data_IF_751931320047
#
_entry.id   IF_751931320047
#
_cell.length_a   1.000
_cell.length_b   1.000
_cell.length_c   1.000
_cell.angle_alpha   90.00
_cell.angle_beta   90.00
_cell.angle_gamma   90.00
#
_symmetry.space_group_name_H-M   'P 1'
#
loop_
_entity.id
_entity.type
_entity.pdbx_description
1 polymer ?
#
# COMPACT_ATOMS: atom_id res chain seq x y z
N UNK A 1 9.12 -17.94 23.00
CA UNK A 1 8.46 -16.12 22.64
C UNK A 1 9.68 -15.72 21.67
N UNK A 2 8.58 -15.29 21.62
CA UNK A 2 8.95 -14.59 19.48
C UNK A 2 9.24 -13.21 20.13
N UNK A 3 10.83 -12.53 19.86
CA UNK A 3 11.54 -12.09 20.23
C UNK A 3 11.56 -11.13 19.01
N UNK A 4 10.38 -10.91 17.54
CA UNK A 4 10.49 -9.80 17.12
C UNK A 4 12.24 -8.94 16.35
N UNK A 5 11.78 -8.59 15.24
CA UNK A 5 12.74 -7.96 15.34
C UNK A 5 13.05 -6.39 16.20
N UNK A 6 13.79 -5.70 16.42
CA UNK A 6 13.81 -3.97 16.93
C UNK A 6 12.72 -3.58 16.58
N UNK A 7 11.94 -3.23 15.40
CA UNK A 7 10.42 -2.69 14.97
C UNK A 7 9.50 -3.42 15.19
N UNK A 8 9.29 -4.04 16.01
CA UNK A 8 7.99 -5.34 16.47
C UNK A 8 7.85 -6.27 15.33
N UNK A 9 8.37 -6.48 14.19
CA UNK A 9 8.57 -7.14 12.86
C UNK A 9 7.96 -8.66 13.37
N UNK A 10 7.44 -9.28 13.15
CA UNK A 10 6.76 -10.98 12.82
C UNK A 10 8.19 -11.82 12.64
N UNK A 11 8.47 -12.58 13.38
CA UNK A 11 10.06 -13.06 13.32
C UNK A 11 9.86 -14.04 11.82
N UNK A 12 10.97 -14.19 10.99
CA UNK A 12 10.77 -14.49 10.02
C UNK A 12 12.01 -15.40 8.99
N UNK A 13 11.61 -16.21 8.53
CA UNK A 13 13.15 -16.41 7.82
C UNK A 13 12.84 -16.67 6.32
N UNK A 14 13.76 -16.47 5.34
CA UNK A 14 13.73 -16.85 3.70
C UNK A 14 14.08 -18.68 3.46
N UNK A 15 13.21 -18.68 2.78
CA UNK A 15 13.41 -20.09 1.74
C UNK A 15 14.06 -19.61 0.28
N UNK A 16 15.29 -20.64 0.15
CA UNK A 16 15.99 -20.39 -0.67
C UNK A 16 15.62 -21.37 -1.43
N UNK A 17 15.50 -21.48 -3.55
CA UNK A 17 15.35 -22.17 -3.86
C UNK A 17 16.25 -22.14 -5.16
N UNK A 18 17.23 -23.12 -5.57
CA UNK A 18 18.04 -23.14 -6.54
C UNK A 18 17.97 -24.18 -7.19
N UNK A 19 17.99 -23.63 -8.80
CA UNK A 19 17.82 -24.40 -9.72
C UNK A 19 18.79 -24.81 -10.33
N UNK A 20 18.70 -25.89 -11.41
CA UNK A 20 20.06 -26.99 -11.69
C UNK A 20 21.22 -25.83 -12.29
N UNK A 21 20.79 -24.92 -12.80
CA UNK A 21 21.55 -23.74 -13.55
C UNK A 21 21.87 -22.92 -12.76
N UNK A 22 21.90 -22.93 -11.22
CA UNK A 22 22.64 -21.96 -10.22
C UNK A 22 21.34 -20.98 -9.77
N UNK A 23 20.41 -20.39 -10.87
CA UNK A 23 19.46 -20.04 -10.47
C UNK A 23 18.81 -19.78 -9.01
N UNK A 24 18.39 -18.68 -8.72
CA UNK A 24 17.71 -18.61 -7.28
C UNK A 24 16.68 -17.36 -7.02
N UNK A 25 15.64 -18.49 -6.69
CA UNK A 25 14.44 -17.58 -6.06
C UNK A 25 14.75 -17.65 -4.48
N UNK A 26 13.54 -16.73 -3.99
CA UNK A 26 13.88 -16.68 -2.53
C UNK A 26 12.82 -16.08 -1.93
N UNK A 27 11.91 -16.92 -1.06
CA UNK A 27 10.64 -16.48 -0.48
C UNK A 27 10.80 -16.22 1.31
N UNK A 28 9.92 -15.12 1.66
CA UNK A 28 10.05 -15.08 2.71
C UNK A 28 8.55 -15.46 3.68
N UNK A 29 9.17 -16.35 4.67
CA UNK A 29 8.28 -17.03 5.72
C UNK A 29 8.20 -16.59 7.15
N UNK A 30 7.04 -16.56 7.44
CA UNK A 30 6.90 -15.45 9.03
C UNK A 30 6.95 -17.14 10.08
N UNK A 31 7.91 -16.93 11.18
CA UNK A 31 7.54 -17.70 12.25
C UNK A 31 6.09 -17.92 13.13
N UNK A 32 5.35 -18.67 13.09
CA UNK A 32 4.54 -18.73 14.77
C UNK A 32 3.33 -18.02 13.52
N UNK A 33 3.09 -18.34 11.96
CA UNK A 33 1.79 -17.12 11.04
C UNK A 33 1.82 -18.41 9.82
N UNK A 34 0.81 -19.21 10.27
CA UNK A 34 0.13 -19.96 8.88
C UNK A 34 -0.02 -19.56 7.71
N UNK A 35 -1.27 -18.62 7.83
CA UNK A 35 -2.34 -18.37 7.51
C UNK A 35 -2.32 -16.71 8.18
N UNK A 36 -2.61 -16.07 6.84
CA UNK A 36 -3.63 -14.90 7.43
C UNK A 36 -4.12 -14.26 5.97
N UNK A 37 -5.44 -13.67 6.48
CA UNK A 37 -6.15 -13.16 5.59
C UNK A 37 -6.70 -11.20 6.61
N UNK A 38 -6.91 -10.62 5.37
CA UNK A 38 -7.38 -9.23 6.11
C UNK A 38 -7.68 -8.60 5.03
N UNK A 39 -9.04 -7.79 4.98
CA UNK A 39 -9.62 -6.72 4.24
C UNK A 39 -9.35 -5.19 4.90
N UNK A 40 -8.19 -4.94 3.71
CA UNK A 40 -7.43 -3.87 3.90
C UNK A 40 -8.91 -2.55 3.45
N UNK A 41 -9.61 -2.67 2.35
CA UNK A 41 -10.59 -1.99 1.76
C UNK A 41 -11.95 -3.23 1.19
N UNK A 42 -13.26 -2.46 1.63
CA UNK A 42 -13.46 -1.28 2.25
C UNK A 42 -13.45 -1.93 4.10
N UNK A 43 -13.69 -0.59 4.96
CA UNK A 43 -13.14 -0.70 6.02
C UNK A 43 -13.85 0.58 6.73
N UNK A 44 -14.89 0.14 7.47
CA UNK A 44 -16.09 0.31 8.29
C UNK A 44 -16.70 1.84 7.40
N UNK A 45 -16.13 2.43 5.99
CA UNK A 45 -17.16 3.27 5.10
C UNK A 45 -16.51 2.65 3.90
N UNK A 46 -17.49 3.26 2.66
CA UNK A 46 -17.51 3.01 1.12
C UNK A 46 -18.27 3.86 0.63
N UNK A 47 -17.81 4.61 -0.50
CA UNK A 47 -18.72 5.67 -1.57
C UNK A 47 -19.29 4.56 -2.34
N UNK A 48 -20.63 4.97 -2.42
CA UNK A 48 -21.49 4.32 -3.82
C UNK A 48 -21.37 4.15 -5.24
N UNK A 49 -21.26 3.61 -5.81
CA UNK A 49 -20.73 3.60 -7.54
C UNK A 49 -19.59 2.60 -7.51
N UNK A 50 -18.59 2.63 -7.06
CA UNK A 50 -17.09 1.78 -7.53
C UNK A 50 -16.71 1.76 -5.46
N UNK A 51 -16.64 0.55 -5.28
CA UNK A 51 -15.84 0.50 -3.94
C UNK A 51 -14.84 -0.57 -4.51
N UNK A 52 -13.46 0.25 -3.89
CA UNK A 52 -12.01 -0.81 -4.34
C UNK A 52 -12.17 -2.20 -3.01
N UNK A 53 -11.63 -2.88 -3.53
CA UNK A 53 -11.83 -3.99 -2.85
C UNK A 53 -10.37 -4.89 -2.58
N UNK A 54 -10.02 -4.44 -1.37
CA UNK A 54 -8.04 -4.99 -1.14
C UNK A 54 -8.09 -5.85 -0.02
N UNK A 55 -7.70 -7.24 -0.34
CA UNK A 55 -7.18 -8.29 0.44
C UNK A 55 -5.90 -8.75 0.33
N UNK A 56 -5.76 -8.50 1.58
CA UNK A 56 -4.23 -9.39 1.81
C UNK A 56 -4.50 -10.69 2.13
N UNK A 57 -3.68 -11.94 1.39
CA UNK A 57 -3.77 -13.40 2.17
C UNK A 57 -2.53 -13.84 2.03
N UNK A 58 -1.74 -13.93 3.24
CA UNK A 58 -0.51 -15.17 3.52
C UNK A 58 -0.84 -16.08 4.00
N UNK A 59 0.19 -17.06 3.32
CA UNK A 59 0.02 -18.28 3.80
C UNK A 59 1.22 -19.05 3.40
N UNK A 60 2.05 -19.48 4.41
CA UNK A 60 3.70 -20.62 4.64
C UNK A 60 3.84 -21.55 4.07
N UNK A 61 2.83 -22.11 3.73
CA UNK A 61 2.96 -23.33 3.30
C UNK A 61 2.25 -23.69 1.57
N UNK A 62 1.26 -23.10 1.34
CA UNK A 62 0.53 -23.32 0.35
C UNK A 62 -0.05 -22.49 -0.26
N UNK A 63 0.64 -22.19 -1.69
CA UNK A 63 -0.36 -21.26 -2.38
C UNK A 63 -1.40 -20.85 -2.91
N UNK A 64 -1.53 -19.52 -2.67
CA UNK A 64 -3.30 -19.06 -2.36
C UNK A 64 -3.77 -19.44 -4.06
N UNK A 65 -5.05 -20.47 -4.53
CA UNK A 65 -5.51 -20.88 -5.86
C UNK A 65 -6.32 -19.63 -6.76
N UNK A 66 -7.22 -18.82 -5.64
CA UNK A 66 -7.91 -17.67 -5.95
C UNK A 66 -8.68 -17.24 -4.39
N UNK A 67 -8.95 -15.70 -4.52
CA UNK A 67 -9.46 -14.79 -3.79
C UNK A 67 -10.81 -14.69 -4.46
N UNK A 68 -12.06 -14.96 -3.49
CA UNK A 68 -13.57 -14.35 -4.04
C UNK A 68 -13.78 -13.58 -3.08
N UNK A 69 -15.14 -12.83 -3.26
CA UNK A 69 -15.80 -11.97 -2.32
C UNK A 69 -16.98 -12.00 -2.29
N UNK A 70 -18.04 -11.90 -1.95
CA UNK A 70 -19.56 -11.83 -1.45
C UNK A 70 -19.48 -10.20 -0.69
N UNK A 71 -20.69 -9.46 -1.15
CA UNK A 71 -21.43 -9.04 -0.33
C UNK A 71 -22.95 -8.89 0.00
N UNK A 72 -22.88 -8.90 1.18
CA UNK A 72 -24.02 -8.93 1.47
C UNK A 72 -24.73 -8.17 2.27
N UNK A 73 -26.14 -7.47 2.60
CA UNK A 73 -27.21 -7.14 3.09
C UNK A 73 -27.81 -7.54 4.12
N UNK A 74 -28.23 -7.16 5.49
CA UNK A 74 -29.18 -8.23 6.71
C UNK A 74 -28.57 -9.77 6.05
N UNK A 75 -27.66 -10.57 5.92
CA UNK A 75 -27.27 -12.10 5.73
C UNK A 75 -27.64 -12.47 4.61
N UNK A 76 -28.66 -11.61 3.30
CA UNK A 76 -28.61 -11.69 1.91
C UNK A 76 -27.53 -11.29 0.88
N UNK A 77 -26.76 -12.58 0.55
CA UNK A 77 -26.20 -11.81 -0.62
C UNK A 77 -26.67 -11.38 -2.01
N UNK A 78 -25.84 -9.81 -2.11
CA UNK A 78 -26.39 -8.90 -3.33
C UNK A 78 -25.50 -8.94 -4.16
N UNK A 79 -24.35 -9.41 -4.15
CA UNK A 79 -22.66 -10.31 -4.81
C UNK A 79 -22.47 -11.15 -4.21
N UNK A 80 -22.06 -12.32 -5.40
CA UNK A 80 -21.58 -13.52 -5.17
C UNK A 80 -19.96 -14.07 -5.90
N UNK A 81 -19.26 -14.53 -5.10
CA UNK A 81 -18.02 -15.19 -5.51
C UNK A 81 -17.67 -14.26 -6.77
N UNK A 82 -17.61 -12.79 -6.78
CA UNK A 82 -16.81 -12.00 -8.04
C UNK A 82 -15.23 -12.36 -7.05
N UNK A 83 -14.73 -12.74 -8.68
CA UNK A 83 -12.94 -12.77 -8.18
C UNK A 83 -12.24 -11.62 -7.92
N UNK A 84 -11.25 -11.63 -7.20
CA UNK A 84 -10.24 -10.36 -7.42
C UNK A 84 -9.18 -10.96 -7.93
N UNK A 85 -8.25 -10.12 -8.41
CA UNK A 85 -6.94 -10.03 -8.92
C UNK A 85 -6.14 -9.58 -8.38
N UNK A 86 -4.99 -10.87 -8.87
CA UNK A 86 -3.66 -11.01 -7.97
C UNK A 86 -3.20 -9.77 -8.15
N UNK A 87 -2.18 -8.78 -7.69
CA UNK A 87 -1.85 -7.56 -7.42
C UNK A 87 -0.49 -7.74 -7.59
N UNK A 88 0.26 -8.29 -6.42
CA UNK A 88 1.25 -8.94 -5.69
C UNK A 88 1.46 -9.91 -4.88
N UNK A 89 2.43 -10.28 -4.48
CA UNK A 89 2.25 -11.93 -4.11
C UNK A 89 1.56 -11.99 -3.00
N UNK A 90 1.13 -11.49 -2.25
CA UNK A 90 0.13 -11.06 -1.51
C UNK A 90 -1.40 -10.78 -1.60
N UNK A 91 -0.94 -9.88 -2.37
CA UNK A 91 -2.35 -8.63 -2.10
C UNK A 91 -3.67 -8.97 -3.33
N UNK A 92 -4.55 -9.34 -3.37
CA UNK A 92 -5.32 -9.12 -4.42
C UNK A 92 -6.38 -8.02 -4.39
N UNK A 93 -6.74 -7.54 -5.45
CA UNK A 93 -7.57 -6.69 -5.18
C UNK A 93 -8.82 -6.37 -6.70
N UNK A 94 -10.33 -5.59 -6.92
CA UNK A 94 -10.62 -5.64 -7.60
C UNK A 94 -11.66 -4.21 -6.67
N UNK A 95 -12.77 -4.04 -8.07
CA UNK A 95 -14.05 -3.25 -8.10
C UNK A 95 -14.94 -3.96 -7.71
N UNK A 96 -15.64 -3.30 -6.66
CA UNK A 96 -17.16 -3.84 -6.20
C UNK A 96 -18.16 -2.93 -6.66
N UNK A 97 -18.69 -3.16 -8.06
CA UNK A 97 -20.15 -2.07 -8.50
C UNK A 97 -21.26 -2.29 -7.01
N UNK A 98 -21.32 -1.11 -6.97
CA UNK A 98 -22.48 -0.78 -5.86
C UNK A 98 -23.41 0.25 -5.94
N UNK A 99 -24.48 -0.23 -6.29
CA UNK A 99 -25.75 0.70 -6.64
C UNK A 99 -26.12 1.11 -5.69
N UNK A 100 -26.38 3.00 -6.08
CA UNK A 100 -26.63 3.71 -4.62
C UNK A 100 -27.95 3.83 -4.01
N UNK A 101 -29.07 2.22 -4.17
CA UNK A 101 -29.83 2.10 -3.52
C UNK A 101 -29.43 2.11 -2.35
N UNK A 102 -28.45 1.54 -1.72
CA UNK A 102 -27.13 0.63 -0.65
C UNK A 102 -26.87 2.38 -0.26
N UNK A 103 -27.05 3.44 -0.43
CA UNK A 103 -26.53 4.07 -0.04
C UNK A 103 -27.41 4.44 1.45
N UNK A 104 -26.65 4.80 3.00
CA UNK A 104 -27.02 4.93 4.22
C UNK A 104 -27.23 3.11 4.95
N UNK A 105 -26.90 2.07 3.92
CA UNK A 105 -27.10 0.65 4.39
C UNK A 105 -25.72 0.11 5.36
N UNK A 106 -25.57 -0.16 6.39
CA UNK A 106 -24.60 -1.28 6.15
C UNK A 106 -24.64 -2.82 6.02
N UNK A 107 -23.66 -2.63 4.79
CA UNK A 107 -23.62 -3.85 4.41
C UNK A 107 -22.28 -5.13 4.70
N UNK A 108 -21.85 -6.21 4.53
CA UNK A 108 -21.16 -7.00 4.79
C UNK A 108 -20.06 -7.46 3.59
N UNK A 109 -18.74 -7.12 4.03
CA UNK A 109 -18.13 -8.24 2.83
C UNK A 109 -17.69 -9.29 3.25
N UNK A 110 -17.62 -10.56 2.75
CA UNK A 110 -17.14 -11.79 2.99
C UNK A 110 -15.91 -12.13 1.99
N UNK A 111 -15.04 -12.46 2.45
CA UNK A 111 -14.09 -13.17 1.23
C UNK A 111 -13.52 -14.60 1.95
N UNK A 112 -13.44 -14.94 0.88
CA UNK A 112 -13.10 -16.76 0.76
C UNK A 112 -11.47 -16.70 -0.01
N UNK A 113 -10.62 -17.28 0.69
CA UNK A 113 -9.73 -17.63 -0.05
C UNK A 113 -9.45 -19.09 -0.05
N UNK A 114 -8.88 -19.66 -1.66
CA UNK A 114 -8.88 -20.70 -1.48
C UNK A 114 -7.31 -21.16 -2.04
N UNK A 115 -6.81 -22.32 -1.36
CA UNK A 115 -5.54 -22.69 -1.25
C UNK A 115 -5.41 -24.23 -2.41
N UNK A 116 -4.14 -24.55 -2.82
CA UNK A 116 -3.56 -25.23 -3.89
C UNK A 116 -3.79 -26.48 -3.40
N UNK A 117 -3.96 -26.91 -2.04
CA UNK A 117 -4.37 -28.15 -0.81
C UNK A 117 -5.98 -28.14 -0.93
N UNK A 118 -6.99 -27.55 -1.76
CA UNK A 118 -7.81 -27.38 -0.91
C UNK A 118 -8.92 -26.69 0.32
N UNK A 119 -7.95 -26.14 0.58
CA UNK A 119 -7.92 -25.24 2.06
C UNK A 119 -8.78 -24.26 1.76
N UNK A 120 -9.34 -23.65 2.97
CA UNK A 120 -9.98 -22.24 2.57
C UNK A 120 -9.87 -21.13 3.85
N UNK A 121 -9.75 -19.74 3.84
CA UNK A 121 -9.71 -18.92 4.90
C UNK A 121 -10.72 -18.07 4.58
N UNK A 122 -11.19 -17.44 5.52
CA UNK A 122 -12.25 -16.38 5.33
C UNK A 122 -11.88 -14.91 6.27
N UNK A 123 -12.57 -14.21 5.66
CA UNK A 123 -12.66 -12.82 6.58
C UNK A 123 -14.16 -12.65 5.85
N UNK A 124 -14.59 -11.12 7.03
CA UNK A 124 -15.81 -10.43 6.99
C UNK A 124 -15.01 -8.92 7.36
N UNK A 125 -15.80 -7.93 6.75
CA UNK A 125 -15.34 -6.48 7.23
C UNK A 125 -17.19 -5.81 6.94
N UNK A 126 -17.30 -5.44 7.83
CA UNK A 126 -19.00 -4.64 7.80
C UNK A 126 -18.32 -3.36 7.45
N UNK A 127 -19.29 -2.25 6.87
CA UNK A 127 -18.84 -0.96 6.09
C UNK A 127 -20.32 -0.41 5.96
N UNK A 128 -20.30 1.09 5.87
CA UNK A 128 -21.59 1.87 5.76
C UNK A 128 -21.22 2.43 4.37
N UNK A 129 -22.34 2.00 3.47
CA UNK A 129 -22.40 3.25 2.48
C UNK A 129 -22.81 4.16 2.39
N UNK A 130 -21.72 5.47 2.17
CA UNK A 130 -22.20 6.74 2.19
C UNK A 130 -22.36 7.19 0.87
N UNK A 131 -23.31 8.46 0.36
CA UNK A 131 -23.62 8.81 -0.86
C UNK A 131 -23.03 9.40 -1.72
N UNK A 132 -21.90 10.40 -1.06
CA UNK A 132 -20.77 10.97 -1.69
C UNK A 132 -18.92 10.51 -1.14
N UNK A 133 -18.42 10.39 -2.09
CA UNK A 133 -16.94 10.53 -1.41
C UNK A 133 -16.46 11.91 -0.72
N UNK A 134 -15.96 11.67 0.31
CA UNK A 134 -15.73 12.93 1.16
C UNK A 134 -14.59 13.93 0.70
N UNK A 135 -15.08 14.99 0.16
CA UNK A 135 -13.62 15.70 -0.34
C UNK A 135 -12.67 15.62 0.47
N UNK A 136 -11.62 15.38 0.17
CA UNK A 136 -10.12 15.17 0.90
C UNK A 136 -9.93 16.22 0.24
N UNK A 137 -9.73 16.96 1.87
CA UNK A 137 -8.79 18.24 2.15
C UNK A 137 -7.26 18.33 2.59
N UNK A 138 -6.11 18.24 1.77
CA UNK A 138 -4.61 18.40 2.66
C UNK A 138 -4.37 19.53 3.28
N UNK A 139 -4.65 19.46 4.50
CA UNK A 139 -3.81 20.43 5.62
C UNK A 139 -2.71 20.77 5.34
N UNK A 140 -1.92 21.27 5.96
CA UNK A 140 -0.50 22.15 5.53
C UNK A 140 0.65 20.93 5.20
N UNK A 141 1.92 20.98 4.37
CA UNK A 141 2.54 20.02 3.84
C UNK A 141 3.32 19.63 5.58
N UNK A 142 3.45 18.61 5.14
CA UNK A 142 4.12 17.39 5.76
C UNK A 142 5.61 16.78 4.93
N UNK A 143 6.79 17.72 4.64
CA UNK A 143 7.41 17.23 3.76
C UNK A 143 8.74 16.99 4.52
N UNK A 144 8.97 16.69 5.55
CA UNK A 144 10.02 15.81 6.26
C UNK A 144 9.24 14.95 7.77
N UNK A 145 10.54 14.07 8.09
CA UNK A 145 10.26 13.15 9.69
C UNK A 145 9.86 14.63 10.27
N UNK A 146 8.54 13.91 10.95
CA UNK A 146 8.06 14.88 12.32
C UNK A 146 7.34 16.08 11.49
N UNK A 147 7.36 16.11 10.10
CA UNK A 147 6.82 17.50 9.33
C UNK A 147 7.76 18.37 8.89
N UNK A 148 8.00 19.13 9.17
CA UNK A 148 9.02 20.35 8.57
C UNK A 148 11.01 19.65 9.02
N UNK A 149 11.45 20.72 8.11
CA UNK A 149 13.00 20.63 8.16
C UNK A 149 13.60 20.83 9.80
N UNK A 150 12.75 21.46 10.55
CA UNK A 150 13.02 21.33 12.23
C UNK A 150 12.63 20.53 12.71
N UNK A 151 11.88 19.38 12.44
CA UNK A 151 11.04 18.07 12.88
C UNK A 151 10.54 18.73 13.88
N UNK A 152 9.57 19.63 13.63
CA UNK A 152 8.62 19.88 14.36
C UNK A 152 7.13 20.11 13.52
N UNK A 153 6.42 19.24 14.21
CA UNK A 153 4.97 18.94 13.62
C UNK A 153 4.23 20.32 13.23
N UNK A 154 3.77 20.82 12.32
CA UNK A 154 3.02 21.48 11.95
C UNK A 154 1.67 21.85 13.19
N UNK A 155 1.65 22.80 13.61
CA UNK A 155 -0.07 22.45 14.01
C UNK A 155 -1.23 22.52 13.40
N UNK A 156 -1.53 21.30 13.00
CA UNK A 156 -2.83 21.12 12.74
C UNK A 156 -4.06 21.39 13.43
N UNK A 157 -5.09 21.79 12.64
CA UNK A 157 -6.73 21.29 13.79
C UNK A 157 -6.62 20.11 13.79
N UNK A 158 -7.71 19.91 15.12
CA UNK A 158 -7.91 18.73 15.60
C UNK A 158 -8.62 18.22 14.60
N UNK A 159 -8.72 16.67 14.33
CA UNK A 159 -9.37 16.21 14.01
C UNK A 159 -10.60 15.30 14.39
N UNK A 160 -11.79 15.55 13.55
CA UNK A 160 -12.95 15.63 14.75
C UNK A 160 -13.59 13.94 14.13
N UNK A 161 -14.21 13.60 15.25
CA UNK A 161 -14.73 12.30 15.08
C UNK A 161 -16.42 11.99 14.37
N UNK A 162 -16.88 11.33 14.23
CA UNK A 162 -16.18 9.66 13.50
C UNK A 162 -14.97 9.88 12.06
N UNK A 163 -13.95 9.55 12.35
CA UNK A 163 -13.16 9.50 11.17
C UNK A 163 -14.36 8.11 10.16
N UNK A 164 -13.47 8.69 8.39
CA UNK A 164 -13.86 7.72 7.45
C UNK A 164 -12.55 7.48 6.69
N UNK A 165 -12.28 6.38 5.65
CA UNK A 165 -11.90 6.27 5.10
C UNK A 165 -11.81 7.04 3.63
N UNK A 166 -10.76 7.40 3.44
CA UNK A 166 -10.91 8.09 2.25
C UNK A 166 -10.23 7.91 1.23
N UNK A 167 -9.61 6.98 0.46
CA UNK A 167 -8.75 5.98 -0.15
C UNK A 167 -8.35 5.09 0.48
N UNK A 168 -7.28 4.24 -0.06
CA UNK A 168 -6.61 3.43 0.16
C UNK A 168 -5.94 2.59 -0.70
N UNK A 169 -4.42 2.76 -1.59
CA UNK A 169 -3.59 2.48 -2.43
C UNK A 169 -2.66 1.15 -2.30
N UNK A 170 -2.75 0.17 -2.47
CA UNK A 170 -1.51 -0.72 -3.27
C UNK A 170 -0.47 -0.40 -4.23
N UNK A 171 0.51 0.34 -3.57
CA UNK A 171 1.65 0.49 -4.60
C UNK A 171 2.45 -0.78 -5.11
N UNK A 172 2.03 -1.82 -4.50
CA UNK A 172 2.53 -3.21 -5.30
C UNK A 172 4.13 -3.20 -4.53
N UNK A 173 4.47 -2.39 -4.06
CA UNK A 173 5.70 -3.29 -3.55
C UNK A 173 5.89 -2.81 -1.61
N UNK A 174 6.44 -3.28 -1.05
CA UNK A 174 6.23 -3.44 0.74
C UNK A 174 6.90 -2.15 1.05
N UNK A 175 6.27 -1.16 1.93
CA UNK A 175 6.48 0.13 2.72
C UNK A 175 7.10 -0.37 4.32
N UNK A 176 8.10 0.14 4.73
CA UNK A 176 9.04 -0.18 5.57
C UNK A 176 9.76 0.71 5.95
N UNK A 177 9.56 1.18 7.32
CA UNK A 177 9.90 2.33 8.49
C UNK A 177 10.18 3.49 7.53
N UNK A 178 9.37 3.72 6.43
CA UNK A 178 9.08 5.16 5.87
C UNK A 178 7.80 5.60 6.33
N UNK A 179 7.26 6.90 5.88
CA UNK A 179 6.14 7.53 6.67
C UNK A 179 6.09 8.65 4.95
N UNK A 180 4.77 8.27 5.30
CA UNK A 180 4.32 8.98 3.91
C UNK A 180 4.10 10.92 4.12
N UNK A 181 4.81 11.30 3.46
CA UNK A 181 4.72 12.52 2.96
C UNK A 181 4.16 13.50 2.50
N UNK A 182 3.48 14.65 2.75
CA UNK A 182 2.42 15.71 2.09
C UNK A 182 3.18 16.97 1.56
N UNK A 183 3.07 16.99 0.25
CA UNK A 183 3.85 18.10 -0.32
C UNK A 183 2.64 18.97 -1.56
N UNK A 184 2.38 20.20 -1.69
CA UNK A 184 1.66 20.63 -2.77
C UNK A 184 0.56 19.33 -3.34
N UNK A 185 -0.47 19.05 -2.66
CA UNK A 185 -1.47 18.37 -2.73
C UNK A 185 -1.01 16.95 -3.12
N UNK A 186 0.11 16.06 -2.98
CA UNK A 186 0.62 14.90 -2.90
C UNK A 186 0.74 14.23 -2.05
N UNK A 187 0.84 12.69 -2.02
CA UNK A 187 1.15 12.01 -1.08
C UNK A 187 2.44 11.02 -1.54
N UNK A 188 3.63 11.55 -0.71
CA UNK A 188 4.65 11.25 -1.29
C UNK A 188 5.10 9.73 -0.45
N UNK A 189 5.69 8.64 -0.74
CA UNK A 189 6.00 7.28 -0.35
C UNK A 189 7.53 6.51 -0.89
N UNK A 190 7.95 6.05 0.06
CA UNK A 190 9.03 4.83 -0.50
C UNK A 190 8.63 3.59 -0.39
N UNK A 191 9.28 2.82 -1.22
CA UNK A 191 8.86 1.17 -0.99
C UNK A 191 10.37 0.84 -0.97
N UNK A 192 10.36 -0.74 -0.35
CA UNK A 192 11.57 -1.79 -0.46
C UNK A 192 11.49 -2.49 -0.69
N UNK A 193 13.10 -3.28 -1.42
CA UNK A 193 13.48 -4.16 -2.60
C UNK A 193 13.73 -4.95 -1.47
N UNK A 194 13.21 -6.04 -0.75
CA UNK A 194 13.76 -6.97 0.24
C UNK A 194 13.90 -8.54 -0.87
N UNK A 195 13.23 -8.44 -1.62
CA UNK A 195 13.43 -10.08 -2.83
C UNK A 195 14.16 -9.82 -3.93
N UNK A 196 15.04 -8.73 -3.75
CA UNK A 196 15.81 -8.31 -5.03
C UNK A 196 15.11 -8.15 -6.47
N UNK A 197 13.53 -7.61 -6.53
CA UNK A 197 12.95 -8.10 -7.70
C UNK A 197 12.58 -6.56 -8.16
N UNK A 198 13.59 -5.30 -7.83
CA UNK A 198 13.23 -4.05 -8.35
C UNK A 198 11.95 -3.83 -7.89
N UNK A 199 11.83 -3.90 -7.08
CA UNK A 199 10.58 -3.04 -5.87
C UNK A 199 10.73 -1.65 -5.60
N UNK A 200 12.15 -1.78 -5.14
CA UNK A 200 12.57 -0.31 -5.04
C UNK A 200 11.88 0.99 -5.50
N UNK A 201 11.29 1.79 -5.28
CA UNK A 201 10.25 3.00 -5.60
C UNK A 201 10.06 4.11 -4.48
N UNK A 202 10.28 5.45 -5.96
CA UNK A 202 9.60 6.14 -4.57
C UNK A 202 7.91 6.72 -5.73
N UNK A 203 6.71 6.67 -5.15
CA UNK A 203 5.86 7.19 -5.69
C UNK A 203 5.25 8.23 -4.93
N UNK A 204 4.26 8.93 -6.20
CA UNK A 204 3.91 9.98 -6.15
C UNK A 204 2.21 10.03 -6.36
N UNK A 205 1.53 10.04 -5.36
CA UNK A 205 0.17 10.16 -5.11
C UNK A 205 -0.63 10.85 -5.39
N UNK A 206 -1.64 11.00 -6.12
CA UNK A 206 -2.99 12.27 -5.83
C UNK A 206 -3.34 12.27 -4.39
N UNK A 207 -3.31 13.59 -3.78
CA UNK A 207 -3.37 13.33 -2.30
C UNK A 207 -5.26 13.22 -2.41
N UNK A 208 -6.02 13.46 -2.90
CA UNK A 208 -7.74 13.16 -3.11
C UNK A 208 -8.34 12.12 -3.22
N UNK A 209 -7.88 10.84 -3.90
CA UNK A 209 -7.93 9.34 -4.41
C UNK A 209 -6.57 8.57 -4.42
N UNK A 210 -5.75 9.10 -3.82
CA UNK A 210 -4.53 8.03 -3.89
C UNK A 210 -4.18 7.61 -5.53
N UNK A 211 -4.62 8.09 -6.58
CA UNK A 211 -3.98 7.66 -8.00
C UNK A 211 -2.29 7.29 -8.12
N UNK A 212 -1.71 7.05 -8.37
CA UNK A 212 -0.41 6.95 -8.70
C UNK A 212 -0.26 7.86 -9.71
N UNK A 213 0.38 9.03 -9.62
CA UNK A 213 0.93 9.90 -10.61
C UNK A 213 1.64 9.31 -11.20
N UNK A 214 2.99 9.13 -10.36
CA UNK A 214 4.58 8.91 -11.18
C UNK A 214 4.69 7.91 -10.00
N UNK A 215 5.80 7.19 -10.55
CA UNK A 215 6.87 5.49 -9.66
C UNK A 215 7.95 6.37 -10.40
N UNK A 216 9.29 6.32 -9.16
CA UNK A 216 10.39 6.79 -9.77
C UNK A 216 11.17 4.69 -9.23
N UNK A 217 12.11 4.07 -10.13
CA UNK A 217 12.58 3.16 -9.44
C UNK A 217 13.98 3.49 -8.88
N UNK A 218 14.14 3.15 -7.66
CA UNK A 218 15.40 3.05 -7.04
C UNK A 218 16.38 1.65 -7.36
N UNK A 219 17.22 1.85 -7.15
CA UNK A 219 18.41 0.31 -7.38
C UNK A 219 18.30 -0.16 -5.75
N UNK A 220 17.94 0.28 -4.70
CA UNK A 220 18.25 -0.15 -3.41
C UNK A 220 16.86 0.31 -2.66
N UNK A 221 16.53 -0.99 -1.32
CA UNK A 221 15.67 -0.65 -0.35
C UNK A 221 15.72 1.09 0.23
N UNK A 222 14.47 1.95 -0.01
CA UNK A 222 14.23 3.25 0.59
C UNK A 222 13.64 2.89 2.19
N UNK A 223 14.36 2.49 3.50
CA UNK A 223 14.07 2.13 4.75
C UNK A 223 13.62 3.33 5.69
N UNK A 224 14.07 4.53 4.89
CA UNK A 224 14.20 5.45 5.54
C UNK A 224 13.14 6.57 5.57
N UNK A 225 12.33 7.33 5.92
CA UNK A 225 11.71 8.78 5.17
C UNK A 225 12.41 9.82 4.67
N UNK A 226 11.76 9.71 3.61
CA UNK A 226 12.22 10.92 2.48
C UNK A 226 12.20 11.72 2.75
N UNK A 227 12.42 13.35 2.38
CA UNK A 227 12.64 14.75 2.73
C UNK A 227 12.35 15.01 1.33
N UNK A 228 11.16 16.44 1.71
CA UNK A 228 11.04 16.81 0.13
C UNK A 228 11.50 18.09 0.32
N UNK A 229 12.05 18.87 -0.07
CA UNK A 229 12.34 20.49 -0.64
C UNK A 229 11.96 21.03 -1.79
N UNK A 230 10.89 21.80 -1.50
CA UNK A 230 10.55 22.64 -2.73
C UNK A 230 10.18 21.54 -3.90
N UNK A 231 10.78 21.27 -5.12
CA UNK A 231 10.77 20.29 -6.14
C UNK A 231 11.73 19.40 -6.17
N UNK A 232 12.60 18.86 -5.11
CA UNK A 232 13.41 18.35 -4.61
C UNK A 232 13.48 17.16 -3.62
N UNK A 233 13.84 15.96 -4.29
CA UNK A 233 13.20 14.70 -3.12
C UNK A 233 14.99 14.31 -2.65
N UNK A 234 15.33 14.27 -1.18
CA UNK A 234 16.55 14.32 -0.31
C UNK A 234 16.30 12.08 -0.04
N UNK A 235 16.77 11.51 -0.92
CA UNK A 235 16.95 10.28 -0.25
C UNK A 235 18.14 9.75 0.32
N UNK A 236 18.10 8.87 1.13
CA UNK A 236 19.49 8.22 1.97
C UNK A 236 18.87 6.63 1.69
N UNK A 237 19.92 6.13 0.53
CA UNK A 237 20.38 4.94 0.54
C UNK A 237 21.73 4.00 1.48
N UNK A 238 21.02 2.71 1.76
CA UNK A 238 22.31 1.97 2.46
C UNK A 238 23.62 1.58 2.05
N UNK A 239 23.64 1.58 0.86
CA UNK A 239 24.98 1.30 0.60
C UNK A 239 26.05 2.01 -0.42
N UNK A 240 25.02 3.34 -0.90
CA UNK A 240 26.29 4.35 -1.37
C UNK A 240 25.55 5.50 -1.12
N UNK A 241 26.48 6.50 -0.94
CA UNK A 241 26.12 8.28 -0.58
C UNK A 241 24.85 8.76 -0.54
N UNK A 242 24.89 9.70 -0.07
CA UNK A 242 23.28 10.48 -0.98
C UNK A 242 23.18 10.96 -2.07
N UNK A 243 21.96 10.19 -2.78
CA UNK A 243 22.14 10.29 -3.84
C UNK A 243 21.37 11.71 -4.15
N UNK A 244 21.50 12.48 -5.00
CA UNK A 244 21.00 13.97 -5.28
C UNK A 244 19.70 13.42 -6.12
N UNK A 245 19.04 14.27 -5.54
CA UNK A 245 17.95 15.16 -6.37
C UNK A 245 17.46 14.86 -7.54
N UNK A 246 16.42 14.39 -8.02
CA UNK A 246 15.38 14.41 -9.02
C UNK A 246 14.47 15.74 -9.16
N UNK A 247 15.02 16.01 -10.16
CA UNK A 247 14.27 17.37 -10.66
C UNK A 247 12.78 16.70 -11.69
N UNK A 248 11.75 16.68 -11.47
CA UNK A 248 11.03 16.26 -12.65
C UNK A 248 10.70 17.96 -12.79
N UNK A 249 10.70 18.56 -14.22
CA UNK A 249 9.78 19.64 -14.79
C UNK A 249 8.63 19.23 -15.12
N UNK A 250 7.69 19.56 -14.46
CA UNK A 250 6.10 19.73 -14.82
C UNK A 250 5.51 19.92 -16.24
N UNK A 251 6.56 20.52 -17.00
CA UNK A 251 5.93 21.10 -18.22
C UNK A 251 6.36 20.47 -19.41
N UNK A 252 6.36 19.32 -19.36
CA UNK A 252 6.90 18.38 -21.01
C UNK A 252 6.62 17.11 -20.70
N UNK A 253 5.00 16.93 -21.69
CA UNK A 253 4.22 15.55 -21.83
C UNK A 253 5.49 14.95 -22.92
N UNK A 254 5.91 13.58 -22.63
CA UNK A 254 6.45 13.14 -23.31
C UNK A 254 7.95 13.13 -23.31
N UNK A 255 9.15 13.20 -22.77
CA UNK A 255 10.18 12.91 -22.17
C UNK A 255 11.21 12.61 -20.93
N UNK A 256 11.14 11.64 -20.37
CA UNK A 256 11.82 11.50 -19.18
C UNK A 256 12.98 11.94 -19.01
N UNK A 257 13.29 13.59 -19.20
CA UNK A 257 15.01 13.68 -18.96
C UNK A 257 14.77 14.25 -17.23
N UNK A 258 16.07 13.01 -16.33
CA UNK A 258 16.52 13.47 -15.02
C UNK A 258 17.57 13.83 -15.45
N UNK A 259 18.48 15.15 -14.85
CA UNK A 259 19.14 15.24 -14.52
C UNK A 259 20.01 14.95 -13.12
N UNK A 260 21.00 14.11 -13.71
CA UNK A 260 21.47 13.38 -11.69
C UNK A 260 22.73 14.92 -12.01
N UNK A 261 22.92 15.26 -10.24
CA UNK A 261 23.65 16.34 -10.31
C UNK A 261 24.62 15.56 -9.42
N UNK A 262 26.10 15.06 -9.43
CA UNK A 262 26.45 14.14 -8.43
C UNK A 262 27.11 15.21 -7.64
N UNK A 263 26.86 14.75 -6.23
CA UNK A 263 26.91 15.63 -4.79
C UNK A 263 28.74 15.14 -4.90
N UNK A 264 29.82 16.02 -4.74
CA UNK A 264 31.15 15.90 -4.87
C UNK A 264 31.20 16.52 -3.12
N UNK A 265 31.54 15.66 -2.29
CA UNK A 265 32.31 14.91 -1.34
C UNK A 265 32.08 14.17 -0.62
#
# INVERSE_FOLDING_TARGET
LDKGGIDHSTSAFRVMHVDKNGDFTSELRYSYLDKNICIASPAGTAFANRVPVTVNVYSSATPVKEVVYSCLQDGKAILKNKKLVQATDWTWNGDMPLSAKYQGKELTLQVTARFNNGETAYAESAFIVRPEQVKVSLGADWNNLLGTSTHVAPVCPPLEAPLQLAWTKNVGANIYMTSPLVHNGKVYIASVDENLKGEGHVYALAGEDGEILWSYPVRNSIKNTIAIDKVWFLLKMRKVGCMPLMQKRENSVGKNNFLSTACRH
#
